data_IF_561261933380
#
_entry.id   IF_561261933380
#
_cell.length_a   1.000
_cell.length_b   1.000
_cell.length_c   1.000
_cell.angle_alpha   90.00
_cell.angle_beta   90.00
_cell.angle_gamma   90.00
#
_symmetry.space_group_name_H-M   'P 1'
#
loop_
_entity.id
_entity.type
_entity.pdbx_description
1 polymer ?
#
# COMPACT_ATOMS: atom_id res chain seq x y z
N UNK A 1 -9.80 -14.39 42.37
CA UNK A 1 -9.61 -13.37 41.62
C UNK A 1 -9.50 -13.23 40.10
N UNK A 2 -10.56 -12.67 39.14
CA UNK A 2 -10.78 -12.63 38.20
C UNK A 2 -10.18 -11.72 37.36
N UNK A 3 -8.98 -11.72 36.60
CA UNK A 3 -8.43 -10.64 36.43
C UNK A 3 -8.71 -9.78 34.96
N UNK A 4 -9.57 -8.94 34.97
CA UNK A 4 -10.19 -7.69 34.18
C UNK A 4 -9.62 -7.79 33.23
N UNK A 5 -9.39 -8.58 31.95
CA UNK A 5 -8.33 -8.01 30.89
C UNK A 5 -9.43 -6.87 29.95
N UNK A 6 -8.65 -5.95 30.05
CA UNK A 6 -9.53 -4.45 29.39
C UNK A 6 -8.83 -5.01 27.84
N UNK A 7 -9.83 -5.50 27.17
CA UNK A 7 -9.66 -5.62 25.69
C UNK A 7 -9.57 -4.35 25.15
N UNK A 8 -8.58 -3.54 24.98
CA UNK A 8 -8.62 -2.29 24.03
C UNK A 8 -8.68 -2.59 22.36
N UNK A 9 -10.02 -2.58 21.67
CA UNK A 9 -9.73 -3.48 20.51
C UNK A 9 -10.21 -4.44 19.80
N UNK A 10 -10.47 -4.73 18.69
CA UNK A 10 -11.01 -5.71 18.06
C UNK A 10 -10.45 -5.79 16.93
N UNK A 11 -10.11 -7.51 16.73
CA UNK A 11 -9.04 -7.34 15.64
C UNK A 11 -10.29 -7.60 14.00
N UNK A 12 -10.27 -6.87 13.13
CA UNK A 12 -11.24 -6.65 12.20
C UNK A 12 -10.20 -7.67 11.05
N UNK A 13 -10.86 -8.97 10.23
CA UNK A 13 -10.32 -9.12 9.38
C UNK A 13 -10.65 -8.39 7.64
N UNK A 14 -9.69 -8.06 7.41
CA UNK A 14 -9.70 -7.12 6.00
C UNK A 14 -8.84 -7.64 4.96
N UNK A 15 -9.44 -7.09 3.50
CA UNK A 15 -8.51 -7.58 2.59
C UNK A 15 -8.35 -6.51 1.78
N UNK A 16 -6.43 -6.35 1.38
CA UNK A 16 -6.01 -5.29 1.37
C UNK A 16 -5.88 -5.12 -0.39
N UNK A 17 -6.33 -6.41 -1.00
CA UNK A 17 -6.58 -6.02 -2.15
C UNK A 17 -8.18 -5.83 -2.29
N UNK A 18 -9.07 -5.47 -1.72
CA UNK A 18 -10.26 -4.83 -1.96
C UNK A 18 -10.25 -3.17 -1.31
N UNK A 19 -9.12 -3.10 -0.17
CA UNK A 19 -9.21 -1.53 0.08
C UNK A 19 -8.42 -0.92 -0.86
N UNK A 20 -6.93 -1.34 -1.68
CA UNK A 20 -5.99 -0.66 -2.25
C UNK A 20 -6.14 -0.56 -3.98
N UNK A 21 -6.80 0.34 -4.22
CA UNK A 21 -6.55 0.30 -5.64
C UNK A 21 -5.34 0.40 -6.59
N UNK A 22 -4.83 1.58 -6.40
CA UNK A 22 -3.49 1.85 -6.50
C UNK A 22 -2.46 2.02 -6.00
N UNK A 23 -0.61 1.78 -5.85
CA UNK A 23 0.18 2.09 -5.78
C UNK A 23 1.14 3.06 -6.18
N UNK A 24 1.42 4.20 -6.06
CA UNK A 24 1.72 5.38 -6.24
C UNK A 24 3.35 5.80 -5.99
N UNK A 25 4.12 5.67 -6.60
CA UNK A 25 5.84 6.10 -5.99
C UNK A 25 6.16 7.37 -6.30
N UNK A 26 6.66 7.63 -5.44
CA UNK A 26 7.51 9.14 -5.88
C UNK A 26 7.60 9.23 -7.26
N UNK A 27 7.57 10.85 -7.85
CA UNK A 27 7.93 11.05 -9.20
C UNK A 27 9.48 11.07 -9.24
N UNK A 28 9.97 11.42 -8.23
CA UNK A 28 11.65 11.34 -8.29
C UNK A 28 12.44 10.30 -7.49
N UNK A 29 11.52 9.31 -7.22
CA UNK A 29 12.13 7.87 -7.27
C UNK A 29 12.93 7.63 -8.01
N UNK A 30 13.93 6.60 -7.78
CA UNK A 30 15.15 6.08 -8.85
C UNK A 30 13.88 4.94 -9.69
N UNK A 31 14.09 4.01 -10.57
CA UNK A 31 13.65 3.16 -11.61
C UNK A 31 13.34 2.04 -10.60
N UNK A 32 14.84 1.69 -10.02
CA UNK A 32 15.01 0.37 -9.28
C UNK A 32 14.15 0.14 -7.80
N UNK A 33 13.68 1.59 -7.22
CA UNK A 33 12.74 1.41 -6.05
C UNK A 33 11.19 1.22 -6.27
N UNK A 34 11.09 1.48 -7.64
CA UNK A 34 9.32 1.35 -8.39
C UNK A 34 9.53 -0.27 -8.99
N UNK A 35 10.82 -0.91 -9.06
CA UNK A 35 10.93 -2.25 -9.85
C UNK A 35 10.66 -3.04 -8.25
N UNK A 36 11.36 -2.59 -6.87
CA UNK A 36 11.28 -2.84 -5.65
C UNK A 36 10.02 -3.40 -4.89
N UNK A 37 9.31 -2.37 -4.73
CA UNK A 37 8.07 -2.42 -4.76
C UNK A 37 6.97 -3.06 -5.51
N UNK A 38 7.02 -3.04 -6.89
CA UNK A 38 6.27 -3.93 -7.53
C UNK A 38 6.50 -5.22 -7.27
N UNK A 39 7.80 -6.01 -7.13
CA UNK A 39 8.24 -7.46 -6.66
C UNK A 39 7.60 -7.85 -5.61
N UNK A 40 7.65 -6.35 -4.17
CA UNK A 40 7.27 -7.02 -3.25
C UNK A 40 5.78 -7.40 -2.94
N UNK A 41 5.52 -6.18 -3.56
CA UNK A 41 3.58 -6.36 -3.76
C UNK A 41 3.24 -7.82 -3.87
N UNK A 42 3.48 -8.34 -5.50
CA UNK A 42 3.89 -9.35 -5.88
C UNK A 42 4.18 -10.41 -5.14
N UNK A 43 5.09 -10.54 -4.44
CA UNK A 43 5.66 -11.68 -3.30
C UNK A 43 4.82 -11.31 -2.08
N UNK A 44 3.77 -10.97 -1.81
CA UNK A 44 3.10 -10.94 -0.66
C UNK A 44 1.65 -10.91 -1.09
N UNK A 45 1.50 -11.23 -2.59
CA UNK A 45 -0.09 -11.26 -2.75
C UNK A 45 -0.72 -10.24 -3.37
N UNK A 46 -0.34 -8.82 -3.18
CA UNK A 46 -1.06 -8.00 -3.44
C UNK A 46 -0.73 -8.02 -5.01
N UNK A 47 -1.35 -7.89 -5.77
CA UNK A 47 -1.48 -7.86 -6.85
C UNK A 47 -2.12 -6.27 -7.38
N UNK A 48 -1.73 -5.22 -7.26
CA UNK A 48 -1.95 -3.96 -7.67
C UNK A 48 -0.90 -3.40 -8.63
N UNK A 49 -1.29 -1.90 -9.36
CA UNK A 49 -0.57 -1.58 -10.12
C UNK A 49 0.12 -0.51 -9.35
N UNK A 50 1.15 -0.54 -10.42
CA UNK A 50 2.27 0.22 -9.39
C UNK A 50 3.34 1.16 -10.41
N UNK A 51 2.69 2.15 -10.13
CA UNK A 51 3.19 3.31 -11.20
C UNK A 51 3.84 4.39 -10.47
N UNK A 52 5.16 4.97 -11.42
CA UNK A 52 5.87 6.16 -10.75
C UNK A 52 4.91 7.38 -10.95
N UNK A 53 4.57 7.87 -9.82
CA UNK A 53 3.57 9.34 -9.52
C UNK A 53 3.83 10.13 -10.28
N UNK A 54 3.04 10.80 -11.26
CA UNK A 54 3.07 12.54 -12.17
C UNK A 54 2.89 13.52 -10.98
N UNK A 55 2.94 13.51 -9.91
CA UNK A 55 2.23 14.64 -8.95
C UNK A 55 2.95 15.68 -9.38
N UNK A 56 4.00 15.98 -9.45
CA UNK A 56 4.38 16.99 -9.90
C UNK A 56 4.52 17.75 -11.55
N UNK A 57 4.17 16.78 -12.88
CA UNK A 57 3.46 17.24 -13.77
C UNK A 57 2.03 18.22 -13.46
N UNK A 58 1.73 19.04 -13.68
CA UNK A 58 0.88 19.89 -13.42
C UNK A 58 -0.56 19.36 -14.45
N UNK A 59 -1.73 19.40 -13.71
CA UNK A 59 -3.02 19.23 -14.94
C UNK A 59 -2.69 19.13 -16.15
N UNK A 60 -2.72 18.44 -16.83
CA UNK A 60 -3.20 18.44 -18.05
C UNK A 60 -4.38 19.58 -18.91
N UNK A 61 -4.26 20.42 -19.58
CA UNK A 61 -5.31 21.49 -19.78
C UNK A 61 -5.40 21.11 -21.36
#
# INVERSE_FOLDING_TARGET
>A
MKKNEITNGIYVPVSLDILIEKIFVSPKAPKWFLDLVRSISIKYGLDKEVIQSDLYNGPLY
#
